data_IF_792195595905
#
_entry.id   IF_792195595905
#
_cell.length_a   1.000
_cell.length_b   1.000
_cell.length_c   1.000
_cell.angle_alpha   90.00
_cell.angle_beta   90.00
_cell.angle_gamma   90.00
#
_symmetry.space_group_name_H-M   'P 1'
#
loop_
_entity.id
_entity.type
_entity.pdbx_description
1 polymer ?
#
# COMPACT_ATOMS: atom_id res chain seq x y z
N UNK A 1 26.69 13.47 -33.02
CA UNK A 1 25.40 13.23 -33.65
C UNK A 1 24.43 12.30 -33.42
N UNK A 2 23.82 13.12 -32.35
CA UNK A 2 22.54 12.43 -31.46
C UNK A 2 21.35 12.67 -31.64
N UNK A 3 20.72 12.03 -32.62
CA UNK A 3 19.32 12.33 -32.25
C UNK A 3 18.84 11.99 -30.78
N UNK A 4 17.83 12.85 -30.64
CA UNK A 4 17.04 12.77 -29.28
C UNK A 4 15.42 12.33 -29.97
N UNK A 5 15.59 11.14 -29.74
CA UNK A 5 14.19 10.50 -29.78
C UNK A 5 13.14 11.07 -29.03
N UNK A 6 12.34 12.08 -29.59
CA UNK A 6 11.03 12.73 -28.97
C UNK A 6 10.18 11.39 -28.12
N UNK A 7 9.85 11.46 -27.26
CA UNK A 7 8.66 10.39 -27.14
C UNK A 7 7.42 11.25 -27.50
N UNK A 8 6.98 10.41 -28.82
CA UNK A 8 5.50 10.45 -29.04
C UNK A 8 4.73 10.81 -27.82
N UNK A 9 3.98 11.96 -27.81
CA UNK A 9 2.60 12.12 -26.73
C UNK A 9 1.34 10.67 -26.77
N UNK A 10 1.68 10.21 -25.53
CA UNK A 10 1.02 8.78 -25.56
C UNK A 10 -0.34 9.18 -26.03
N UNK A 11 -1.28 7.95 -26.42
CA UNK A 11 -2.29 7.96 -26.94
C UNK A 11 -2.97 8.50 -25.63
N UNK A 12 -3.64 9.97 -25.83
CA UNK A 12 -4.68 10.60 -24.97
C UNK A 12 -5.77 8.93 -24.90
N UNK A 13 -5.96 8.71 -23.70
CA UNK A 13 -6.76 7.93 -23.40
C UNK A 13 -8.19 8.31 -23.77
N UNK A 14 -9.00 7.85 -24.54
CA UNK A 14 -10.64 7.83 -24.97
C UNK A 14 -11.16 8.69 -24.05
N UNK A 15 -11.76 9.28 -24.49
CA UNK A 15 -12.52 10.25 -23.73
C UNK A 15 -13.66 9.30 -23.43
N UNK A 16 -13.55 8.92 -21.91
CA UNK A 16 -14.64 8.55 -20.80
C UNK A 16 -15.70 9.26 -20.48
N UNK A 17 -16.78 8.81 -21.33
CA UNK A 17 -18.15 10.14 -21.04
C UNK A 17 -18.08 9.93 -19.68
N UNK A 18 -18.24 11.22 -19.00
CA UNK A 18 -18.97 10.71 -17.60
C UNK A 18 -20.41 10.21 -17.51
N UNK A 19 -19.96 8.78 -16.72
CA UNK A 19 -21.91 8.11 -16.51
C UNK A 19 -22.43 8.40 -15.33
N UNK A 20 -23.24 9.34 -15.15
CA UNK A 20 -23.86 9.46 -14.07
C UNK A 20 -24.60 8.12 -13.27
N UNK A 21 -24.35 8.29 -11.89
CA UNK A 21 -24.67 6.84 -11.18
C UNK A 21 -26.27 6.63 -11.59
N UNK A 22 -26.61 5.69 -11.99
CA UNK A 22 -28.13 5.36 -11.68
C UNK A 22 -27.76 4.56 -10.36
N UNK A 23 -28.80 4.57 -9.05
CA UNK A 23 -28.54 3.82 -8.34
C UNK A 23 -30.04 2.89 -7.99
N UNK A 24 -29.31 1.29 -9.05
CA UNK A 24 -30.63 0.64 -8.02
C UNK A 24 -30.32 -0.55 -7.56
N UNK A 25 -30.52 -0.71 -5.95
CA UNK A 25 -30.13 -1.79 -5.24
C UNK A 25 -31.00 -2.57 -5.86
N UNK A 26 -29.99 -3.84 -5.58
CA UNK A 26 -30.96 -5.04 -6.10
C UNK A 26 -30.08 -5.88 -5.17
N UNK A 27 -30.41 -6.88 -4.34
CA UNK A 27 -29.96 -7.45 -3.15
C UNK A 27 -29.59 -9.10 -3.37
N UNK A 28 -28.03 -9.37 -3.69
CA UNK A 28 -28.14 -10.97 -3.17
C UNK A 28 -27.80 -11.35 -1.64
N UNK A 29 -28.67 -12.75 -1.59
CA UNK A 29 -28.88 -13.13 -0.31
C UNK A 29 -27.25 -13.85 -0.07
N UNK A 30 -26.53 -13.45 0.83
CA UNK A 30 -25.38 -14.10 1.38
C UNK A 30 -23.91 -13.37 1.77
N UNK A 31 -23.89 -13.21 3.21
CA UNK A 31 -22.91 -12.61 3.91
C UNK A 31 -22.95 -11.14 3.76
N UNK A 32 -23.58 -10.31 4.55
CA UNK A 32 -23.28 -8.68 4.46
C UNK A 32 -22.11 -8.18 4.68
N UNK A 33 -21.04 -8.94 5.51
CA UNK A 33 -19.89 -8.66 5.74
C UNK A 33 -19.26 -8.13 4.69
N UNK A 34 -18.75 -7.24 4.19
CA UNK A 34 -17.60 -6.70 2.90
C UNK A 34 -17.72 -5.33 2.28
N UNK A 35 -18.64 -4.16 2.71
CA UNK A 35 -18.70 -3.45 2.39
C UNK A 35 -18.02 -1.94 2.32
N UNK A 36 -17.37 -1.93 3.36
CA UNK A 36 -16.64 -1.03 3.88
C UNK A 36 -15.61 -0.63 2.74
N UNK A 37 -14.94 -1.14 2.49
CA UNK A 37 -13.66 -0.84 1.65
C UNK A 37 -14.32 -0.26 0.04
N UNK A 38 -15.42 -0.70 -0.63
CA UNK A 38 -16.25 -0.16 -1.38
C UNK A 38 -17.09 0.65 -0.99
N UNK A 39 -17.27 1.39 0.15
CA UNK A 39 -17.92 2.56 0.52
C UNK A 39 -17.10 3.72 0.66
N UNK A 40 -15.94 3.97 0.89
CA UNK A 40 -14.77 4.82 1.48
C UNK A 40 -13.84 4.87 -0.20
N UNK A 41 -14.03 4.06 -1.36
CA UNK A 41 -13.70 4.61 -2.72
C UNK A 41 -14.82 5.28 -3.45
N UNK A 42 -16.09 4.64 -3.37
CA UNK A 42 -17.12 5.75 -3.54
C UNK A 42 -17.38 6.59 -3.24
N UNK A 43 -17.24 7.26 -2.24
CA UNK A 43 -16.74 8.48 -1.12
C UNK A 43 -15.85 9.27 -1.94
N UNK A 44 -14.46 8.65 -1.66
CA UNK A 44 -13.35 8.79 -2.87
C UNK A 44 -14.02 9.65 -3.80
N UNK A 45 -14.27 8.48 -4.80
CA UNK A 45 -14.91 8.60 -6.50
C UNK A 45 -16.25 9.76 -6.16
N UNK A 46 -16.94 9.76 -5.65
CA UNK A 46 -17.76 11.55 -5.78
C UNK A 46 -17.19 12.87 -5.00
N UNK A 47 -16.16 12.76 -4.20
CA UNK A 47 -15.18 13.61 -4.07
C UNK A 47 -14.20 14.43 -4.74
N UNK A 48 -13.60 13.94 -5.56
CA UNK A 48 -13.01 13.59 -6.51
C UNK A 48 -13.56 14.34 -7.49
N UNK A 49 -14.71 14.08 -8.23
CA UNK A 49 -15.44 14.19 -9.06
C UNK A 49 -16.32 15.59 -9.05
N UNK A 50 -16.79 16.13 -7.17
CA UNK A 50 -16.66 17.17 -7.35
C UNK A 50 -15.35 18.26 -7.16
N UNK A 51 -14.53 18.28 -6.96
CA UNK A 51 -13.61 18.40 -7.31
C UNK A 51 -12.87 19.02 -8.31
N UNK A 52 -13.20 18.00 -9.34
CA UNK A 52 -12.70 18.00 -10.87
C UNK A 52 -13.75 19.42 -11.55
N UNK A 53 -15.66 18.96 -11.23
CA UNK A 53 -16.20 20.02 -11.64
C UNK A 53 -15.96 21.18 -11.22
N UNK A 54 -15.18 21.62 -10.26
CA UNK A 54 -15.04 23.04 -9.84
C UNK A 54 -13.44 23.87 -10.22
N UNK A 55 -12.93 22.98 -11.02
CA UNK A 55 -11.90 22.97 -11.92
C UNK A 55 -10.68 23.63 -11.07
N UNK A 56 -10.68 23.35 -9.62
CA UNK A 56 -9.43 23.84 -8.72
C UNK A 56 -8.76 22.43 -8.33
N UNK A 57 -8.38 21.17 -9.33
CA UNK A 57 -7.90 19.59 -8.72
C UNK A 57 -7.54 19.39 -10.38
N UNK A 58 -6.02 19.74 -10.50
CA UNK A 58 -5.48 19.04 -11.80
C UNK A 58 -5.25 17.76 -12.23
N UNK A 59 -5.33 17.09 -11.31
CA UNK A 59 -5.17 15.57 -11.67
C UNK A 59 -6.73 14.89 -11.87
N UNK A 60 -6.13 13.57 -12.76
CA UNK A 60 -7.74 12.79 -12.93
C UNK A 60 -7.47 11.72 -12.03
N UNK A 61 -8.20 11.43 -11.26
CA UNK A 61 -7.81 9.48 -10.69
C UNK A 61 -8.06 8.75 -11.36
N UNK A 62 -7.38 7.38 -11.34
CA UNK A 62 -7.44 6.35 -12.10
C UNK A 62 -7.25 5.54 -11.06
N UNK A 63 -8.46 4.45 -11.02
CA UNK A 63 -8.79 3.25 -9.99
C UNK A 63 -8.48 1.73 -11.02
N UNK A 64 -7.62 1.10 -9.90
CA UNK A 64 -6.74 0.07 -10.73
C UNK A 64 -6.89 -0.71 -10.62
N UNK A 65 -7.68 -1.49 -8.90
CA UNK A 65 -8.06 -2.43 -8.55
C UNK A 65 -9.48 -2.59 -7.55
N UNK A 66 -10.36 -2.04 -8.25
CA UNK A 66 -11.61 -2.30 -7.25
C UNK A 66 -12.42 -2.00 -8.56
N UNK A 67 -13.58 -3.13 -8.92
CA UNK A 67 -14.82 -3.18 -9.88
C UNK A 67 -15.64 -1.65 -8.94
N UNK A 68 -15.97 -0.63 -9.59
CA UNK A 68 -16.68 0.37 -8.84
C UNK A 68 -17.74 -0.54 -9.74
N UNK A 69 -18.97 -0.44 -9.31
CA UNK A 69 -20.36 -1.05 -10.30
C UNK A 69 -20.47 -0.17 -11.16
N UNK A 70 -20.91 0.21 -12.62
CA UNK A 70 -21.15 0.76 -13.67
C UNK A 70 -19.81 1.05 -14.15
N UNK A 71 -18.64 0.51 -13.64
CA UNK A 71 -17.51 1.33 -14.71
C UNK A 71 -16.52 0.28 -14.69
N UNK A 72 -16.19 0.29 -16.13
CA UNK A 72 -15.55 -0.76 -16.44
C UNK A 72 -13.78 -1.14 -15.76
N UNK A 73 -13.54 -0.96 -14.86
CA UNK A 73 -12.31 -0.44 -14.20
C UNK A 73 -11.38 -1.75 -14.04
N UNK A 74 -11.41 -2.89 -14.90
CA UNK A 74 -10.28 -3.41 -14.67
C UNK A 74 -9.58 -3.74 -16.59
N UNK A 75 -8.99 -2.56 -16.15
CA UNK A 75 -7.60 -2.03 -16.71
C UNK A 75 -6.77 -2.57 -16.59
N UNK A 76 -6.02 -3.81 -16.76
CA UNK A 76 -4.63 -4.46 -16.71
C UNK A 76 -3.61 -2.97 -16.95
N UNK A 77 -2.93 -2.60 -15.71
CA UNK A 77 -2.09 -2.00 -16.42
C UNK A 77 -0.46 -2.48 -16.17
N UNK A 78 0.00 -1.86 -16.90
CA UNK A 78 1.05 -2.63 -17.32
C UNK A 78 2.39 -1.62 -16.16
N UNK A 79 3.57 -2.10 -15.70
CA UNK A 79 4.02 -1.23 -14.83
C UNK A 79 4.91 -0.40 -15.68
N UNK A 80 5.24 -0.04 -16.75
CA UNK A 80 5.50 1.00 -17.72
C UNK A 80 4.39 2.24 -17.50
N UNK A 81 3.74 1.79 -17.90
CA UNK A 81 2.09 2.73 -17.94
C UNK A 81 1.74 2.85 -16.07
N UNK A 82 2.18 2.07 -15.37
CA UNK A 82 2.07 2.50 -13.41
C UNK A 82 3.13 3.84 -13.22
N UNK A 83 4.31 3.64 -14.23
CA UNK A 83 5.64 4.35 -13.90
C UNK A 83 5.31 5.48 -14.01
N UNK A 84 4.43 5.90 -14.96
CA UNK A 84 3.88 7.61 -15.77
C UNK A 84 2.97 8.22 -14.66
N UNK A 85 2.52 7.38 -14.20
CA UNK A 85 1.41 8.33 -12.77
C UNK A 85 2.01 9.42 -12.11
N UNK A 86 1.57 10.37 -11.97
CA UNK A 86 2.24 11.39 -10.87
C UNK A 86 2.46 11.14 -9.27
N UNK A 87 1.40 10.67 -8.96
CA UNK A 87 1.51 9.72 -7.28
C UNK A 87 0.33 8.87 -7.60
N UNK A 88 0.49 7.58 -7.11
CA UNK A 88 -0.33 6.65 -6.23
C UNK A 88 -1.03 6.48 -4.98
N UNK A 89 -2.23 6.45 -4.90
CA UNK A 89 -2.75 6.37 -3.60
C UNK A 89 -2.90 5.03 -3.28
N UNK A 90 -2.40 4.23 -1.78
CA UNK A 90 -2.15 3.11 -2.47
C UNK A 90 -3.09 2.86 -0.67
N UNK A 91 -4.26 1.72 -0.84
CA UNK A 91 -4.62 1.41 0.22
C UNK A 91 -4.62 0.36 0.65
N UNK A 92 -3.97 -0.46 1.52
CA UNK A 92 -3.46 -1.73 1.88
C UNK A 92 -4.66 -2.59 2.78
N UNK A 93 -4.50 -3.67 1.98
CA UNK A 93 -5.77 -4.61 2.59
C UNK A 93 -5.30 -5.66 2.94
N UNK A 94 -3.85 -5.78 2.64
CA UNK A 94 -2.93 -6.77 3.40
C UNK A 94 -1.36 -6.69 4.21
N UNK A 95 -0.94 -7.25 4.60
CA UNK A 95 0.45 -6.90 5.18
C UNK A 95 1.64 -7.50 3.96
N UNK A 96 1.32 -8.27 3.04
CA UNK A 96 2.26 -8.79 2.23
C UNK A 96 1.85 -8.48 0.72
N UNK A 97 1.63 -6.77 0.50
CA UNK A 97 1.16 -6.54 -0.83
C UNK A 97 2.33 -6.01 -1.53
N UNK A 98 3.34 -7.07 -2.63
CA UNK A 98 4.51 -7.14 -3.30
C UNK A 98 4.31 -5.60 -3.96
N UNK A 99 2.76 -5.49 -4.45
CA UNK A 99 2.89 -3.82 -5.53
C UNK A 99 2.99 -3.17 -4.96
N UNK A 100 2.99 -2.65 -3.61
CA UNK A 100 4.10 -1.62 -2.72
C UNK A 100 5.34 -1.45 -3.40
N UNK A 101 6.28 -2.66 -2.73
CA UNK A 101 7.20 -2.85 -3.07
C UNK A 101 7.73 -2.53 -4.26
N UNK A 102 7.07 -2.85 -5.14
CA UNK A 102 7.30 -2.48 -6.62
C UNK A 102 7.36 -1.28 -7.14
N UNK A 103 5.98 -0.61 -6.78
CA UNK A 103 6.01 0.90 -7.19
C UNK A 103 6.61 1.71 -6.37
N UNK A 104 7.42 1.41 -5.11
CA UNK A 104 8.39 2.40 -4.56
C UNK A 104 9.96 2.00 -5.39
N UNK A 105 9.87 0.82 -5.66
CA UNK A 105 11.05 0.89 -6.59
C UNK A 105 11.23 0.83 -7.70
N UNK A 106 10.35 1.20 -8.30
CA UNK A 106 9.89 2.15 -9.69
C UNK A 106 9.91 3.86 -8.95
N UNK A 107 10.47 4.08 -8.28
CA UNK A 107 9.96 5.49 -7.72
C UNK A 107 8.59 5.82 -8.17
N UNK A 108 7.43 5.21 -8.17
CA UNK A 108 6.05 6.25 -8.33
C UNK A 108 5.81 6.85 -6.89
N UNK A 109 5.72 8.21 -6.57
CA UNK A 109 5.38 8.67 -5.19
C UNK A 109 4.17 8.02 -4.41
N UNK A 110 4.05 7.45 -3.57
CA UNK A 110 2.90 6.61 -2.72
C UNK A 110 2.35 7.92 -1.51
N UNK A 111 0.88 7.48 -1.25
CA UNK A 111 0.47 8.30 -0.62
C UNK A 111 -0.39 7.04 0.35
N UNK A 112 -0.24 7.04 1.37
CA UNK A 112 -1.05 5.89 2.35
C UNK A 112 -1.69 6.55 3.72
N UNK A 113 -2.57 5.95 3.88
CA UNK A 113 -3.46 6.22 4.86
C UNK A 113 -2.46 6.61 6.19
N UNK A 114 -2.93 7.56 7.07
CA UNK A 114 -1.98 7.54 8.17
C UNK A 114 -2.14 6.16 9.43
N UNK A 115 -1.28 5.89 10.05
CA UNK A 115 -1.28 4.73 11.13
C UNK A 115 -2.45 4.86 11.92
N UNK A 116 -3.01 5.51 12.04
CA UNK A 116 -4.25 5.33 12.31
C UNK A 116 -5.97 4.74 11.93
N UNK A 117 -5.45 4.84 10.60
CA UNK A 117 -6.75 4.87 9.67
C UNK A 117 -6.52 3.35 9.07
N UNK A 118 -4.97 2.93 8.99
CA UNK A 118 -4.82 1.29 8.81
C UNK A 118 -4.52 0.33 9.75
N UNK A 119 -4.45 1.00 11.18
CA UNK A 119 -5.08 -0.09 12.48
C UNK A 119 -6.37 -0.26 12.03
N UNK A 120 -7.58 0.45 11.96
CA UNK A 120 -8.54 0.89 11.66
C UNK A 120 -9.35 -0.02 11.34
N UNK A 121 -8.70 0.22 9.80
CA UNK A 121 -9.22 -0.95 8.72
C UNK A 121 -8.56 -2.46 8.82
N UNK A 122 -7.34 -2.53 9.61
CA UNK A 122 -7.16 -3.99 9.32
C UNK A 122 -8.23 -5.07 10.80
N UNK A 123 -8.41 -4.25 11.65
CA UNK A 123 -9.02 -4.48 13.21
C UNK A 123 -10.68 -4.98 12.33
N UNK A 124 -10.98 -4.09 11.41
CA UNK A 124 -12.18 -4.14 11.02
C UNK A 124 -12.29 -5.24 9.56
N UNK A 125 -11.11 -5.53 9.12
CA UNK A 125 -11.24 -6.36 8.35
C UNK A 125 -10.97 -7.94 9.62
N UNK A 126 -10.34 -7.76 9.82
CA UNK A 126 -10.05 -9.01 10.57
C UNK A 126 -11.47 -9.70 11.30
N UNK A 127 -12.01 -8.38 11.82
CA UNK A 127 -13.11 -9.44 12.36
C UNK A 127 -14.75 -9.41 11.24
N UNK A 128 -14.15 -8.85 10.12
CA UNK A 128 -15.63 -8.78 9.64
C UNK A 128 -15.31 -9.21 8.04
N UNK A 129 -14.52 -9.67 7.73
CA UNK A 129 -13.63 -10.30 6.31
C UNK A 129 -12.92 -11.65 6.51
N UNK A 130 -13.05 -12.36 5.98
CA UNK A 130 -12.20 -13.97 6.02
C UNK A 130 -10.97 -13.86 5.05
N UNK A 131 -11.04 -12.21 3.82
CA UNK A 131 -9.71 -12.62 2.99
C UNK A 131 -9.02 -11.38 3.37
N UNK A 132 -8.86 -10.61 3.94
CA UNK A 132 -8.09 -9.28 4.30
C UNK A 132 -7.28 -10.07 5.31
N UNK A 133 -6.09 -9.44 5.51
CA UNK A 133 -5.06 -9.59 6.46
C UNK A 133 -5.27 -10.96 7.51
N UNK A 134 -5.60 -12.01 6.38
CA UNK A 134 -5.64 -13.74 6.73
C UNK A 134 -4.61 -14.08 7.25
N UNK A 135 -3.04 -13.96 7.52
CA UNK A 135 -2.14 -14.40 7.59
C UNK A 135 -2.44 -14.31 8.94
N UNK A 136 -2.32 -13.13 9.60
CA UNK A 136 -2.10 -12.39 10.98
C UNK A 136 -3.02 -13.29 12.23
N UNK A 137 -4.51 -13.98 11.82
CA UNK A 137 -5.89 -14.12 12.51
C UNK A 137 -4.83 -15.88 13.50
N UNK A 138 -5.19 -15.81 14.63
CA UNK A 138 -4.75 -16.84 15.40
C UNK A 138 -5.14 -18.18 14.93
N UNK A 139 -6.66 -18.13 14.58
CA UNK A 139 -7.09 -19.14 13.84
C UNK A 139 -6.56 -19.92 12.98
N UNK A 140 -5.92 -19.25 11.99
CA UNK A 140 -5.74 -19.40 10.73
C UNK A 140 -3.68 -20.08 10.91
N UNK A 141 -3.18 -19.90 12.38
CA UNK A 141 -2.21 -20.34 12.54
C UNK A 141 -2.19 -21.15 13.26
N UNK A 142 -2.41 -22.80 12.64
CA UNK A 142 -2.09 -24.75 12.94
C UNK A 142 -0.96 -24.94 13.69
N UNK A 143 -0.22 -24.08 14.01
CA UNK A 143 1.12 -24.26 14.39
C UNK A 143 1.32 -24.19 16.01
N UNK A 144 1.33 -24.28 16.78
CA UNK A 144 1.89 -24.23 18.17
C UNK A 144 2.97 -23.23 18.21
N UNK A 145 3.24 -22.09 18.86
CA UNK A 145 4.19 -21.24 18.55
C UNK A 145 5.31 -22.29 19.05
N UNK A 146 6.61 -21.87 18.75
CA UNK A 146 7.63 -22.51 19.14
C UNK A 146 7.70 -22.90 20.71
N UNK A 147 7.59 -23.92 21.03
CA UNK A 147 7.37 -24.32 22.66
C UNK A 147 8.34 -22.77 23.69
N UNK A 148 7.52 -22.16 24.17
CA UNK A 148 8.81 -20.94 25.10
C UNK A 148 10.07 -21.78 26.01
N UNK A 149 10.11 -22.58 26.06
CA UNK A 149 10.92 -23.13 26.79
C UNK A 149 12.55 -22.72 26.34
N UNK A 150 12.87 -21.98 25.39
CA UNK A 150 14.27 -21.41 24.96
C UNK A 150 14.14 -19.74 24.91
N UNK A 151 14.03 -19.44 25.95
CA UNK A 151 14.26 -18.05 26.73
C UNK A 151 12.26 -17.09 25.95
N UNK A 152 12.00 -16.28 27.08
CA UNK A 152 11.53 -15.70 26.64
C UNK A 152 11.41 -14.87 24.98
N UNK A 153 11.00 -14.95 23.92
CA UNK A 153 11.22 -14.82 22.67
C UNK A 153 10.59 -13.03 22.77
N UNK A 154 11.64 -12.45 22.12
CA UNK A 154 11.98 -10.75 22.29
C UNK A 154 11.24 -9.57 21.79
N UNK A 155 9.51 -9.99 21.33
CA UNK A 155 8.59 -9.15 20.94
C UNK A 155 7.65 -9.41 22.05
N UNK A 156 7.20 -8.05 22.27
CA UNK A 156 6.56 -7.61 23.30
C UNK A 156 4.94 -8.14 22.69
N UNK A 157 4.27 -8.52 21.50
CA UNK A 157 3.41 -9.18 21.55
C UNK A 157 3.29 -10.62 20.70
N UNK A 158 2.37 -11.22 20.55
CA UNK A 158 1.96 -12.75 19.71
C UNK A 158 1.78 -12.26 18.31
N UNK A 159 2.46 -13.05 17.22
CA UNK A 159 2.35 -12.54 15.62
C UNK A 159 0.73 -12.64 15.11
N UNK A 160 0.28 -13.46 16.27
CA UNK A 160 -1.60 -13.20 15.44
C UNK A 160 -1.94 -12.28 16.52
N UNK A 161 -3.18 -11.84 15.86
CA UNK A 161 -3.70 -10.74 16.57
C UNK A 161 -5.61 -11.35 16.91
N UNK A 162 -5.60 -11.59 18.04
CA UNK A 162 -6.83 -11.96 18.83
C UNK A 162 -7.66 -11.09 18.26
N UNK A 163 -9.07 -11.32 18.05
CA UNK A 163 -10.33 -11.26 17.64
C UNK A 163 -11.22 -10.76 18.82
N UNK A 164 -10.92 -11.84 19.73
CA UNK A 164 -11.93 -12.22 21.07
C UNK A 164 -11.44 -11.20 21.84
N UNK A 165 -10.65 -10.37 22.84
CA UNK A 165 -10.23 -9.74 23.63
C UNK A 165 -9.83 -8.38 23.06
N UNK A 166 -9.84 -7.92 24.23
CA UNK A 166 -10.33 -5.88 24.29
C UNK A 166 -9.13 -5.44 23.06
N UNK A 167 -10.01 -4.70 21.91
CA UNK A 167 -8.82 -3.51 21.57
C UNK A 167 -7.45 -4.04 21.12
N UNK A 168 -7.31 -4.98 20.50
CA UNK A 168 -5.85 -5.23 19.77
C UNK A 168 -5.05 -4.35 18.72
N UNK A 169 -5.57 -3.37 19.27
CA UNK A 169 -5.19 -1.92 18.28
C UNK A 169 -3.64 -1.29 18.32
N UNK A 170 -3.30 -2.06 19.51
CA UNK A 170 -1.79 -1.90 20.14
C UNK A 170 -0.44 -3.08 19.44
N UNK A 171 -1.18 -4.37 19.50
CA UNK A 171 -0.36 -5.10 18.84
C UNK A 171 -0.95 -4.93 17.23
N UNK A 172 -1.74 -5.05 16.42
CA UNK A 172 -1.83 -4.17 15.18
C UNK A 172 -0.96 -3.07 15.11
N UNK A 173 -1.11 -2.60 16.00
CA UNK A 173 -0.24 -1.34 15.57
C UNK A 173 1.55 -1.20 15.64
N UNK A 174 1.91 -1.93 16.66
CA UNK A 174 2.91 -2.59 16.78
C UNK A 174 3.10 -3.74 15.47
N UNK A 175 2.87 -4.60 14.93
CA UNK A 175 2.91 -5.13 13.99
C UNK A 175 2.80 -4.04 12.45
N UNK A 176 2.19 -3.87 12.41
CA UNK A 176 2.02 -2.45 11.31
C UNK A 176 3.60 -1.46 11.35
N UNK A 177 3.62 -1.10 12.28
CA UNK A 177 5.22 -0.48 12.36
C UNK A 177 6.36 -0.88 12.12
N UNK A 178 5.94 -2.54 11.81
CA UNK A 178 7.53 -2.88 11.13
C UNK A 178 6.79 -3.54 9.74
N UNK A 179 5.98 -2.99 8.90
CA UNK A 179 5.68 -3.18 8.03
C UNK A 179 6.41 -2.17 7.10
N UNK A 180 6.63 -2.09 5.49
CA UNK A 180 7.70 -1.40 4.81
C UNK A 180 6.22 0.24 4.53
N UNK A 181 5.19 -0.08 5.02
CA UNK A 181 4.03 1.12 4.83
C UNK A 181 4.82 1.96 5.82
N UNK A 182 5.07 2.01 6.71
CA UNK A 182 5.83 2.11 8.09
C UNK A 182 6.77 2.59 8.16
N UNK A 183 8.25 2.15 7.39
CA UNK A 183 9.68 1.86 7.64
C UNK A 183 10.23 2.66 6.58
N UNK A 184 9.54 2.82 5.27
CA UNK A 184 10.07 3.25 3.95
C UNK A 184 10.06 5.23 3.94
N UNK A 185 11.03 5.59 3.91
CA UNK A 185 10.88 6.92 3.95
C UNK A 185 10.27 7.87 2.13
N UNK A 186 9.93 9.12 2.87
CA UNK A 186 9.49 9.76 1.49
C UNK A 186 8.05 9.32 0.88
N UNK A 187 7.17 8.60 1.70
CA UNK A 187 5.88 8.44 1.76
C UNK A 187 5.15 9.49 2.00
N UNK A 188 4.00 9.55 1.42
CA UNK A 188 3.20 10.98 1.75
C UNK A 188 2.21 9.96 2.40
N UNK A 189 1.63 10.51 4.15
CA UNK A 189 0.49 9.89 4.78
C UNK A 189 -0.49 10.89 4.82
N UNK A 190 -1.67 10.35 4.96
CA UNK A 190 -3.13 11.30 4.97
C UNK A 190 -4.17 10.91 6.09
N UNK A 191 -4.48 11.66 6.37
CA UNK A 191 -5.63 11.21 8.04
C UNK A 191 -7.01 11.39 7.39
N UNK A 192 -7.31 12.25 6.41
CA UNK A 192 -8.45 12.36 5.64
C UNK A 192 -8.46 12.47 4.44
N UNK A 193 -9.59 12.51 3.44
CA UNK A 193 -9.23 12.49 1.96
C UNK A 193 -9.29 14.22 1.92
N UNK A 194 -9.88 15.03 2.92
CA UNK A 194 -9.45 16.62 1.80
C UNK A 194 -7.99 16.70 1.96
N UNK A 195 -7.35 16.30 3.70
CA UNK A 195 -5.61 16.25 3.86
C UNK A 195 -4.88 15.64 2.63
N UNK A 196 -5.32 14.72 2.30
CA UNK A 196 -4.96 13.75 1.03
C UNK A 196 -4.86 15.08 -0.33
N UNK A 197 -5.94 15.90 -0.30
CA UNK A 197 -6.19 16.18 -1.60
C UNK A 197 -5.20 17.63 -1.24
N UNK A 198 -5.13 18.10 -0.36
CA UNK A 198 -3.68 19.14 0.30
C UNK A 198 -2.94 18.79 -0.24
N UNK A 199 -2.08 17.94 0.13
CA UNK A 199 -0.79 17.31 0.04
C UNK A 199 -0.76 17.23 -1.25
N UNK A 200 -1.48 16.38 -1.68
CA UNK A 200 -1.18 16.25 -3.82
C UNK A 200 -0.95 17.61 -4.30
N UNK A 201 -1.69 18.58 -4.11
CA UNK A 201 -1.73 20.32 -4.69
C UNK A 201 -0.01 20.80 -4.13
N UNK A 202 0.45 20.35 -2.97
CA UNK A 202 1.28 20.46 -2.28
C UNK A 202 2.93 19.83 -2.52
N UNK A 203 2.69 18.79 -2.95
CA UNK A 203 3.92 17.77 -3.08
C UNK A 203 4.74 18.00 -4.06
N UNK A 204 6.05 17.87 -3.35
CA UNK A 204 7.49 17.65 -4.62
C UNK A 204 7.48 16.55 -4.70
N UNK A 205 6.94 15.83 -6.09
CA UNK A 205 7.28 14.58 -6.89
C UNK A 205 8.67 14.26 -6.86
N UNK A 206 9.23 15.24 -7.21
CA UNK A 206 10.53 14.98 -7.87
C UNK A 206 11.68 14.59 -6.98
N UNK A 207 11.18 15.72 -5.43
CA UNK A 207 12.29 15.53 -4.37
C UNK A 207 11.83 14.00 -3.58
N UNK A 208 10.67 13.62 -3.49
CA UNK A 208 10.18 12.04 -3.61
C UNK A 208 11.10 11.39 -3.83
N UNK A 209 11.20 11.16 -5.19
CA UNK A 209 11.51 10.21 -6.03
C UNK A 209 13.23 10.35 -5.73
N UNK A 210 13.61 11.16 -5.75
CA UNK A 210 14.99 11.61 -5.51
C UNK A 210 15.14 10.51 -3.81
N UNK A 211 14.55 10.68 -2.70
CA UNK A 211 14.59 10.56 -1.95
C UNK A 211 14.44 8.46 -1.68
N UNK A 212 13.42 8.55 -2.32
CA UNK A 212 13.10 6.53 -2.60
C UNK A 212 14.20 5.87 -3.23
N UNK A 213 15.10 6.84 -4.07
CA UNK A 213 16.38 6.42 -4.54
C UNK A 213 17.81 6.37 -4.21
N UNK A 214 17.58 7.22 -3.22
CA UNK A 214 18.80 7.63 -2.40
C UNK A 214 18.56 6.01 -1.18
N UNK A 215 17.17 5.92 -0.75
CA UNK A 215 17.08 5.00 0.17
C UNK A 215 17.43 3.67 -0.96
N UNK A 216 16.82 3.29 -1.65
CA UNK A 216 16.97 2.21 -2.31
C UNK A 216 18.52 1.64 -3.06
N UNK A 217 19.15 2.85 -3.13
CA UNK A 217 20.76 2.39 -3.52
C UNK A 217 21.56 2.23 -2.17
N UNK A 218 21.17 2.72 -0.74
CA UNK A 218 21.33 2.62 0.11
C UNK A 218 21.55 0.86 1.00
N UNK A 219 19.96 0.39 0.61
CA UNK A 219 19.60 -0.62 0.52
C UNK A 219 19.95 -1.84 0.14
N UNK A 220 20.25 -1.54 -1.33
CA UNK A 220 20.36 -2.56 -2.15
C UNK A 220 21.91 -2.45 -1.53
N UNK A 221 23.00 -1.35 -1.82
CA UNK A 221 24.39 -1.91 -0.95
C UNK A 221 24.54 -2.46 0.51
N UNK A 222 23.68 -2.24 1.37
CA UNK A 222 23.92 -3.00 2.32
C UNK A 222 23.38 -4.14 2.90
N UNK A 223 22.27 -4.58 1.77
CA UNK A 223 21.64 -5.93 1.12
C UNK A 223 23.08 -6.96 0.79
N UNK A 224 23.59 -6.08 -0.25
CA UNK A 224 24.95 -7.03 -1.13
C UNK A 224 26.30 -7.19 -0.01
N UNK A 225 26.14 -6.20 0.71
CA UNK A 225 27.46 -6.57 1.65
C UNK A 225 27.30 -7.53 3.04
N UNK A 226 25.55 -7.56 3.67
CA UNK A 226 25.43 -8.51 4.09
C UNK A 226 25.37 -9.69 3.05
N UNK A 227 25.44 -10.24 2.29
CA UNK A 227 25.13 -11.67 1.71
C UNK A 227 26.60 -12.04 1.08
N UNK A 228 27.47 -11.12 0.58
CA UNK A 228 28.48 -11.24 0.59
C UNK A 228 29.56 -11.68 1.97
N UNK A 229 29.29 -11.22 3.27
CA UNK A 229 29.60 -11.65 4.44
C UNK A 229 28.98 -12.81 4.85
N UNK A 230 27.75 -13.12 4.87
CA UNK A 230 26.99 -14.47 5.15
C UNK A 230 27.67 -15.40 4.44
N UNK A 231 27.61 -15.17 3.09
CA UNK A 231 28.14 -16.36 1.88
C UNK A 231 29.98 -16.54 2.64
N UNK A 232 31.09 -15.65 2.48
CA UNK A 232 32.35 -15.34 3.72
C UNK A 232 32.20 -16.62 4.46
N UNK A 233 31.46 -16.51 5.26
CA UNK A 233 30.92 -17.42 6.87
C UNK A 233 30.67 -18.59 6.67
N UNK A 234 29.67 -18.60 5.48
CA UNK A 234 29.16 -20.39 4.97
C UNK A 234 30.38 -21.16 4.26
N UNK A 235 31.21 -20.01 3.64
CA UNK A 235 32.14 -20.69 2.86
C UNK A 235 33.62 -21.08 4.01
N UNK A 236 33.77 -20.88 5.18
CA UNK A 236 34.54 -21.60 6.14
C UNK A 236 35.81 -20.17 5.45
N UNK A 237 35.08 -19.38 5.24
CA UNK A 237 36.62 -18.12 4.59
C UNK A 237 36.16 -17.37 6.07
N UNK A 238 36.73 -17.27 6.95
CA UNK A 238 36.98 -16.54 8.22
C UNK A 238 37.33 -15.52 8.44
N UNK A 239 37.63 -14.59 7.62
CA UNK A 239 38.12 -13.09 7.87
C UNK A 239 37.22 -12.22 8.37
N UNK A 240 37.23 -12.36 9.75
CA UNK A 240 37.06 -11.10 10.50
C UNK A 240 37.25 -9.93 10.14
N UNK A 241 36.55 -8.98 9.38
CA UNK A 241 36.76 -7.65 10.09
C UNK A 241 35.71 -7.15 10.04
N UNK A 242 35.02 -5.83 10.70
CA UNK A 242 34.41 -4.71 11.50
C UNK A 242 33.37 -4.51 12.72
N UNK A 243 34.55 -4.63 14.15
CA UNK A 243 33.23 -4.18 14.98
C UNK A 243 34.33 -2.86 14.94
#
# INVERSE_FOLDING_TARGET
MTERIRAEPSPKPQNLKPLSPSLSASEAPGCPGGQAGPALLELLWSFFGEEQQKGNFPFEPVFLSVRVRAVPTIYAVTYEEMSQFYACVFWPWDVMMMLFSELYTMLVPLFLPDRHWIVSTMLWSLRYSDQNWWHIRARNVKAQLPSAGLAPFPIPYDPWIGTDQFDGREQAAYWLSLTEFQQYPNLGHFRSVPDLLAQLRQFDAEEAKRGMRAFNEATLRSSLDFYRWAAACLLGNSMLPWL
#
